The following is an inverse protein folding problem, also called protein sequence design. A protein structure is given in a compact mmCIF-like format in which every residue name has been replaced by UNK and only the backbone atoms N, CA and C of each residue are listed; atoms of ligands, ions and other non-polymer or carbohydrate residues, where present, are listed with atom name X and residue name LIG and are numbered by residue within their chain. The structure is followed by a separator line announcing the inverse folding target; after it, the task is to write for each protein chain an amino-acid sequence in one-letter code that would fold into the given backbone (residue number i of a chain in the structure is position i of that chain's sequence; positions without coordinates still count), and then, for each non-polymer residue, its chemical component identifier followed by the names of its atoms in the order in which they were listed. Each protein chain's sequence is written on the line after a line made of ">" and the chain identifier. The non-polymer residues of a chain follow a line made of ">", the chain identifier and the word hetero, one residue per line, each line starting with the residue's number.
data_IF_234674812047
#
_entry.id   IF_234674812047
#
_cell.length_a   1.000
_cell.length_b   1.000
_cell.length_c   1.000
_cell.angle_alpha   90.00
_cell.angle_beta   90.00
_cell.angle_gamma   90.00
#
_symmetry.space_group_name_H-M   'P 1'
#
loop_
_entity.id
_entity.type
_entity.pdbx_description
1 polymer ?
#
# COMPACT_ATOMS: atom_id res chain seq x y z
N UNK A 1 10.82 12.56 -4.23
CA UNK A 1 10.10 13.35 -2.85
C UNK A 1 9.00 12.74 -2.45
N UNK A 2 9.02 12.66 -0.83
CA UNK A 2 8.12 12.09 -0.46
C UNK A 2 6.60 12.65 -0.85
N UNK A 3 5.41 12.11 -0.95
CA UNK A 3 4.08 12.40 -1.04
C UNK A 3 3.18 11.84 0.36
N UNK A 4 2.68 12.95 0.75
CA UNK A 4 1.59 12.41 1.69
C UNK A 4 0.00 11.71 1.33
N UNK A 5 -0.17 10.63 2.12
CA UNK A 5 -0.77 9.74 2.02
C UNK A 5 -2.36 10.01 1.21
N UNK A 6 -3.00 11.22 2.01
CA UNK A 6 -4.32 11.84 1.57
C UNK A 6 -3.74 12.37 0.60
N UNK A 7 -3.17 12.90 -0.18
CA UNK A 7 -2.36 13.94 -0.95
C UNK A 7 -2.23 12.69 -2.11
N UNK A 8 -1.91 11.47 -1.77
CA UNK A 8 -1.50 10.70 -2.67
C UNK A 8 -2.64 10.19 -3.15
N UNK A 9 -3.83 9.73 -2.60
CA UNK A 9 -4.94 9.01 -2.77
C UNK A 9 -6.28 10.63 -3.53
N UNK A 10 -6.18 11.66 -3.02
CA UNK A 10 -7.01 11.99 -3.98
C UNK A 10 -6.26 12.85 -5.11
N UNK A 11 -4.65 12.20 -5.39
CA UNK A 11 -4.32 12.69 -6.97
C UNK A 11 -4.67 11.56 -7.96
N UNK A 12 -5.00 10.38 -7.25
CA UNK A 12 -5.47 8.91 -8.01
C UNK A 12 -6.25 9.57 -8.58
N UNK A 13 -7.73 9.13 -7.66
CA UNK A 13 -8.63 9.35 -7.71
C UNK A 13 -8.99 10.33 -8.30
N UNK A 14 -10.40 10.25 -9.04
CA UNK A 14 -11.15 11.06 -9.67
C UNK A 14 -11.77 12.83 -8.44
N UNK A 15 -11.89 13.30 -9.44
CA UNK A 15 -12.09 14.55 -8.52
C UNK A 15 -13.54 14.49 -8.40
N UNK A 16 -13.39 14.89 -6.64
CA UNK A 16 -14.97 14.99 -6.16
C UNK A 16 -15.27 13.65 -5.96
N UNK A 17 -14.96 12.56 -6.01
CA UNK A 17 -15.44 10.94 -6.39
C UNK A 17 -14.83 10.56 -4.78
N UNK A 18 -13.94 11.26 -4.15
CA UNK A 18 -13.50 10.37 -3.07
C UNK A 18 -14.35 10.34 -1.51
N UNK A 19 -14.47 9.36 -1.04
CA UNK A 19 -15.29 9.14 0.07
C UNK A 19 -14.15 8.39 1.35
N UNK A 20 -13.57 8.69 2.47
CA UNK A 20 -12.99 8.30 3.46
C UNK A 20 -13.98 7.48 4.22
N UNK A 21 -12.93 6.40 3.97
CA UNK A 21 -13.50 4.82 4.70
C UNK A 21 -13.36 4.66 6.25
N UNK A 22 -13.68 4.42 7.51
CA UNK A 22 -13.33 3.93 8.80
C UNK A 22 -12.83 5.47 9.33
N UNK A 23 -12.86 6.51 9.18
CA UNK A 23 -12.18 7.78 9.29
C UNK A 23 -12.17 7.67 10.67
N UNK A 24 -13.42 7.21 11.54
CA UNK A 24 -13.57 7.11 13.32
C UNK A 24 -12.70 6.27 13.83
N UNK A 25 -11.74 4.98 13.42
CA UNK A 25 -10.58 4.55 13.77
C UNK A 25 -10.04 5.15 14.43
N UNK A 26 -9.29 5.20 15.39
CA UNK A 26 -8.39 5.43 15.97
C UNK A 26 -7.29 4.74 17.36
N UNK A 27 -5.80 4.99 17.39
CA UNK A 27 -5.00 3.89 18.27
C UNK A 27 -5.14 4.03 19.32
N UNK A 28 -5.17 2.87 20.37
CA UNK A 28 -5.48 2.69 21.81
C UNK A 28 -4.47 2.51 22.42
N UNK A 29 -3.81 3.38 23.43
CA UNK A 29 -2.23 2.26 24.44
C UNK A 29 -3.58 1.33 25.58
N UNK A 30 -3.31 0.20 24.88
CA UNK A 30 -3.92 -0.88 25.56
C UNK A 30 -2.77 -1.57 26.87
N UNK A 31 -1.76 -1.77 25.97
CA UNK A 31 -0.73 -1.93 27.00
C UNK A 31 -0.06 -1.50 27.75
N UNK A 32 -0.45 -0.12 28.03
CA UNK A 32 0.21 1.28 28.53
C UNK A 32 1.78 1.02 28.67
N UNK A 33 2.00 1.05 27.18
CA UNK A 33 3.37 1.06 26.78
C UNK A 33 4.21 2.33 26.82
N UNK A 34 5.44 1.90 27.56
CA UNK A 34 6.42 3.10 27.28
C UNK A 34 7.81 2.46 27.06
N UNK A 35 8.60 3.62 26.39
CA UNK A 35 9.75 3.57 26.36
C UNK A 35 10.46 4.23 26.57
N UNK A 36 11.65 4.91 26.03
CA UNK A 36 11.90 6.87 26.19
C UNK A 36 10.70 7.37 26.37
N UNK A 37 9.89 7.13 25.82
CA UNK A 37 8.47 8.23 25.53
C UNK A 37 6.92 6.79 25.60
N UNK A 38 5.74 7.92 26.42
CA UNK A 38 4.69 7.23 26.12
C UNK A 38 4.05 6.85 24.79
N UNK A 39 3.27 5.95 24.87
CA UNK A 39 3.07 5.54 23.04
C UNK A 39 1.60 6.66 23.32
N UNK A 40 0.74 6.95 24.44
CA UNK A 40 -0.29 8.15 23.94
C UNK A 40 0.49 9.38 23.97
N UNK A 41 2.07 9.82 24.14
CA UNK A 41 2.44 11.12 23.52
C UNK A 41 2.95 10.64 22.31
N UNK A 42 3.44 9.49 21.71
CA UNK A 42 3.94 9.69 20.31
C UNK A 42 2.79 9.79 19.81
N UNK A 43 1.59 9.20 19.91
CA UNK A 43 0.58 9.24 18.72
C UNK A 43 -0.17 10.69 18.61
N UNK A 44 -0.19 10.76 20.00
CA UNK A 44 -0.65 12.74 20.00
C UNK A 44 0.14 13.64 18.62
N UNK A 45 1.79 13.40 19.26
CA UNK A 45 2.54 13.69 18.48
C UNK A 45 2.52 13.61 17.03
N UNK A 46 2.27 12.23 16.61
CA UNK A 46 1.86 11.92 15.46
C UNK A 46 0.82 12.79 14.77
N UNK A 47 -0.56 12.58 15.39
CA UNK A 47 -1.82 12.82 14.92
C UNK A 47 -1.23 14.35 14.54
N UNK A 48 -0.73 15.48 15.32
CA UNK A 48 -0.59 16.96 15.41
C UNK A 48 0.28 17.04 14.53
N UNK A 49 1.22 16.45 13.86
CA UNK A 49 2.50 16.72 12.40
C UNK A 49 1.50 16.11 12.27
N UNK A 50 0.71 15.29 11.48
CA UNK A 50 -0.01 14.63 10.30
C UNK A 50 -1.21 15.22 9.89
N UNK A 51 -1.83 15.49 10.87
CA UNK A 51 -3.35 15.91 10.46
C UNK A 51 -4.63 14.28 10.35
N UNK A 52 -3.52 13.16 10.41
CA UNK A 52 -3.94 11.79 10.44
C UNK A 52 -4.26 11.40 11.89
N UNK A 53 -5.32 10.49 11.79
CA UNK A 53 -5.74 9.35 12.73
C UNK A 53 -4.58 8.67 13.19
N UNK A 54 -4.21 7.68 11.80
CA UNK A 54 -3.32 6.83 12.53
C UNK A 54 -2.34 6.97 11.04
N UNK A 55 -1.55 6.05 10.52
CA UNK A 55 -0.57 5.62 9.64
C UNK A 55 -1.13 5.07 8.37
N UNK A 56 -2.80 4.77 8.52
CA UNK A 56 -3.16 4.24 7.47
C UNK A 56 -4.57 5.39 6.88
N UNK A 57 -4.88 5.37 5.54
CA UNK A 57 -5.76 6.31 5.20
C UNK A 57 -6.69 5.45 4.07
N UNK A 58 -8.03 4.88 4.00
CA UNK A 58 -8.66 4.55 2.90
C UNK A 58 -9.54 5.42 2.27
N UNK A 59 -9.88 5.16 0.98
CA UNK A 59 -10.59 6.05 0.79
C UNK A 59 -11.63 5.33 -0.86
N UNK A 60 -12.70 5.14 -0.56
CA UNK A 60 -13.04 4.89 -2.13
C UNK A 60 -13.67 6.19 -2.83
N UNK A 61 -13.48 5.46 -4.12
CA UNK A 61 -13.86 6.39 -5.26
C UNK A 61 -14.05 6.05 -6.64
N UNK A 62 -13.56 6.91 -7.60
CA UNK A 62 -13.70 6.10 -8.84
C UNK A 62 -11.97 6.47 -9.66
N UNK A 63 -11.09 5.98 -10.38
CA UNK A 63 -10.13 6.04 -11.11
C UNK A 63 -10.61 6.07 -12.80
N UNK A 64 -11.10 6.81 -13.35
CA UNK A 64 -11.40 7.34 -15.12
C UNK A 64 -12.77 6.57 -14.88
N UNK A 65 -13.84 7.20 -14.09
CA UNK A 65 -15.34 6.39 -13.51
C UNK A 65 -15.38 5.10 -13.27
N UNK A 66 -14.13 4.10 -12.86
CA UNK A 66 -14.02 3.02 -12.47
C UNK A 66 -14.43 3.17 -11.16
N UNK A 67 -15.30 2.12 -10.35
CA UNK A 67 -14.95 2.11 -8.60
C UNK A 67 -13.99 1.06 -8.31
N UNK A 68 -13.15 2.25 -7.61
CA UNK A 68 -12.41 1.49 -6.59
C UNK A 68 -12.18 1.60 -5.25
N UNK A 69 -11.14 1.00 -4.37
CA UNK A 69 -10.73 0.98 -3.33
C UNK A 69 -9.80 1.60 -3.15
N UNK A 70 -9.24 2.81 -2.26
CA UNK A 70 -7.84 2.92 -2.43
C UNK A 70 -7.18 3.01 -0.97
N UNK A 71 -6.32 2.84 -0.71
CA UNK A 71 -5.47 2.70 0.76
C UNK A 71 -3.91 3.20 0.59
N UNK A 72 -3.47 4.23 1.17
CA UNK A 72 -1.81 4.31 1.63
C UNK A 72 -1.82 4.60 2.68
N UNK A 73 -0.15 3.76 3.19
CA UNK A 73 0.10 4.14 4.03
C UNK A 73 0.32 5.83 4.50
N UNK A 74 0.90 6.25 5.34
CA UNK A 74 0.96 7.35 5.83
C UNK A 74 2.58 7.26 6.67
N UNK A 75 3.76 7.35 5.73
CA UNK A 75 5.25 7.19 6.49
C UNK A 75 5.86 8.08 7.53
N UNK A 76 5.26 9.46 7.63
CA UNK A 76 5.00 10.12 8.36
C UNK A 76 4.42 10.20 9.73
N UNK A 77 3.82 9.26 9.83
CA UNK A 77 3.26 8.69 11.26
C UNK A 77 3.75 7.75 11.48
N UNK A 78 4.80 8.19 12.66
CA UNK A 78 5.49 6.89 13.38
C UNK A 78 6.21 5.72 12.19
N UNK A 79 6.78 6.11 11.07
CA UNK A 79 7.39 5.76 10.28
C UNK A 79 6.39 4.93 9.65
N UNK A 80 5.15 4.62 9.15
CA UNK A 80 4.23 4.33 8.58
C UNK A 80 4.14 3.24 9.26
N UNK A 81 4.01 3.08 10.56
CA UNK A 81 4.37 1.56 11.58
C UNK A 81 2.50 0.64 10.99
N UNK A 82 2.98 -0.51 11.08
CA UNK A 82 1.44 -1.48 11.37
C UNK A 82 0.50 -1.77 12.56
N UNK A 83 0.04 -1.12 13.08
CA UNK A 83 -0.34 -1.18 14.34
C UNK A 83 -2.26 -1.74 14.09
N UNK A 84 -2.87 -2.09 15.33
CA UNK A 84 -4.12 -2.84 15.16
C UNK A 84 -5.31 -1.56 14.07
N UNK A 85 -4.98 -0.59 13.98
CA UNK A 85 -6.04 0.51 13.32
C UNK A 85 -5.60 0.32 11.91
N UNK A 86 -4.43 -0.11 11.30
CA UNK A 86 -4.13 0.22 9.80
C UNK A 86 -4.72 -1.37 9.52
N UNK A 87 -4.29 -2.15 10.49
CA UNK A 87 -5.04 -3.82 9.63
C UNK A 87 -6.47 -3.66 10.33
N UNK A 88 -6.95 -3.11 10.65
CA UNK A 88 -8.85 -2.66 11.04
C UNK A 88 -9.02 -1.94 9.36
N UNK A 89 -8.35 -0.75 9.25
CA UNK A 89 -8.86 -0.48 8.50
C UNK A 89 -8.57 -1.06 6.92
N UNK A 90 -7.30 -1.58 6.77
CA UNK A 90 -7.58 -2.25 5.65
C UNK A 90 -8.45 -3.69 5.54
N UNK A 91 -9.07 -4.23 6.53
CA UNK A 91 -9.82 -5.19 6.66
C UNK A 91 -11.11 -4.67 5.72
N UNK A 92 -10.98 -3.29 6.65
CA UNK A 92 -12.09 -2.37 6.16
C UNK A 92 -12.61 -1.81 4.73
N UNK A 93 -11.72 -1.63 3.97
CA UNK A 93 -11.26 -1.40 2.45
C UNK A 93 -11.54 -2.84 1.51
N UNK A 94 -10.97 -4.20 2.42
CA UNK A 94 -11.27 -5.42 1.51
C UNK A 94 -12.21 -6.02 1.84
N UNK A 95 -13.17 -5.66 2.45
CA UNK A 95 -14.59 -5.74 2.96
C UNK A 95 -15.41 -5.44 2.22
N UNK A 96 -15.28 -3.34 1.67
CA UNK A 96 -15.92 -2.71 1.08
C UNK A 96 -15.40 -3.57 -0.48
N UNK A 97 -14.50 -3.37 -0.85
CA UNK A 97 -14.05 -3.91 -2.62
C UNK A 97 -14.84 -5.14 -2.93
N UNK A 98 -15.16 -6.31 -1.70
CA UNK A 98 -15.56 -7.18 -1.71
C UNK A 98 -16.68 -7.08 -1.54
N UNK A 99 -17.92 -6.26 -1.31
CA UNK A 99 -19.02 -6.62 -1.18
C UNK A 99 -19.33 -5.75 -2.54
N UNK A 100 -18.82 -4.90 -2.92
CA UNK A 100 -19.06 -4.45 -4.23
C UNK A 100 -18.16 -5.04 -5.54
N UNK A 101 -17.49 -5.82 -5.55
CA UNK A 101 -16.76 -6.15 -6.61
C UNK A 101 -16.01 -5.45 -7.37
N UNK A 102 -15.32 -4.59 -7.06
CA UNK A 102 -14.09 -3.61 -7.61
C UNK A 102 -12.86 -3.62 -6.55
N UNK A 103 -12.16 -3.27 -7.79
CA UNK A 103 -10.39 -3.69 -7.37
C UNK A 103 -10.26 -2.52 -5.82
N UNK A 104 -9.45 -3.33 -5.65
CA UNK A 104 -8.64 -2.56 -4.45
C UNK A 104 -6.93 -2.33 -4.39
N UNK A 105 -6.85 -1.07 -4.52
CA UNK A 105 -5.62 -0.37 -4.80
C UNK A 105 -4.35 -0.07 -2.90
N UNK A 106 -3.55 -0.42 -2.76
CA UNK A 106 -2.63 -0.47 -1.87
C UNK A 106 -1.42 0.22 -1.92
N UNK A 107 -1.22 1.36 -1.28
CA UNK A 107 0.03 1.88 -1.38
C UNK A 107 1.08 1.71 -0.14
N UNK A 108 1.72 1.36 -0.07
CA UNK A 108 2.73 0.54 0.55
C UNK A 108 3.98 1.40 1.10
N UNK A 109 4.20 1.58 2.16
CA UNK A 109 5.11 2.94 2.74
C UNK A 109 5.14 2.28 4.34
N UNK A 110 6.18 1.42 4.72
CA UNK A 110 5.87 1.44 6.33
C UNK A 110 7.55 0.75 6.77
N UNK A 111 7.89 1.02 7.86
CA UNK A 111 9.29 0.73 8.86
C UNK A 111 9.07 -0.71 9.02
N UNK A 112 7.71 -0.99 9.12
CA UNK A 112 7.55 -2.45 9.85
C UNK A 112 6.36 -2.31 10.74
N UNK A 113 6.46 -3.75 11.76
CA UNK A 113 5.10 -3.36 12.15
C UNK A 113 5.19 -2.79 14.07
N UNK A 114 4.16 -1.95 14.05
CA UNK A 114 4.41 -0.96 15.26
C UNK A 114 4.65 -1.96 17.02
N UNK A 115 5.82 -1.63 17.21
CA UNK A 115 6.66 -2.25 18.28
C UNK A 115 5.67 -2.05 19.67
N UNK A 116 4.74 -1.01 19.66
CA UNK A 116 4.49 -0.09 21.24
C UNK A 116 2.77 -1.03 21.28
N UNK A 117 2.63 -1.80 20.00
CA UNK A 117 1.11 -2.49 20.00
C UNK A 117 1.78 -3.85 20.49
N UNK A 118 2.82 -4.35 20.31
CA UNK A 118 3.27 -5.52 20.19
C UNK A 118 2.84 -6.70 19.41
N UNK A 119 2.26 -7.72 19.91
CA UNK A 119 1.59 -8.81 19.30
C UNK A 119 0.53 -8.52 18.75
N UNK A 120 -0.54 -7.69 18.88
CA UNK A 120 -1.35 -6.78 18.01
C UNK A 120 -1.09 -6.80 16.55
N UNK A 121 0.11 -6.13 16.47
CA UNK A 121 0.79 -5.69 15.34
C UNK A 121 1.38 -6.64 14.43
N UNK A 122 1.43 -7.72 15.25
CA UNK A 122 2.01 -9.02 14.97
C UNK A 122 1.33 -10.07 13.94
N UNK A 123 -0.39 -9.94 14.84
CA UNK A 123 -1.22 -10.85 14.31
C UNK A 123 -2.76 -9.48 13.39
N UNK A 124 -1.87 -8.21 13.07
CA UNK A 124 -2.35 -7.33 11.41
C UNK A 124 -1.91 -8.25 10.54
N UNK A 125 -0.86 -8.71 10.63
CA UNK A 125 0.17 -9.80 9.14
C UNK A 125 -0.87 -10.48 9.07
N UNK A 126 -1.50 -11.27 10.06
CA UNK A 126 -2.14 -12.74 9.96
C UNK A 126 -3.58 -12.54 9.20
N UNK A 127 -4.51 -11.11 9.65
CA UNK A 127 -5.53 -10.77 9.86
C UNK A 127 -5.85 -9.95 8.35
N UNK A 128 -4.64 -9.15 7.75
CA UNK A 128 -4.76 -8.34 6.44
C UNK A 128 -4.49 -9.54 5.39
N UNK A 129 -3.62 -10.52 5.78
CA UNK A 129 -3.60 -11.95 4.57
C UNK A 129 -4.54 -13.03 4.47
N UNK A 130 -4.97 -12.91 5.86
CA UNK A 130 -6.57 -13.58 5.70
C UNK A 130 -7.36 -13.06 4.48
N UNK A 131 -7.96 -11.99 4.78
CA UNK A 131 -8.99 -11.40 3.96
C UNK A 131 -8.62 -10.95 2.61
N UNK A 132 -7.18 -10.79 2.17
CA UNK A 132 -6.61 -11.10 1.04
C UNK A 132 -6.69 -12.42 0.39
N UNK A 133 -6.52 -13.65 1.14
CA UNK A 133 -7.20 -14.59 1.01
C UNK A 133 -8.52 -14.98 -0.01
N UNK A 134 -9.43 -14.67 0.84
CA UNK A 134 -10.69 -14.67 0.42
C UNK A 134 -11.21 -13.46 -0.80
N UNK A 135 -10.14 -12.52 -0.49
CA UNK A 135 -10.54 -11.47 -2.15
C UNK A 135 -9.86 -12.56 -3.23
N UNK A 136 -8.67 -13.39 -3.33
CA UNK A 136 -8.50 -13.91 -4.06
C UNK A 136 -9.57 -15.35 -4.62
N UNK A 137 -10.16 -15.40 -3.62
CA UNK A 137 -11.01 -17.09 -3.85
C UNK A 137 -12.03 -16.46 -4.91
N UNK A 138 -12.88 -14.97 -4.36
CA UNK A 138 -13.97 -14.50 -4.94
C UNK A 138 -13.83 -14.09 -6.51
N UNK A 139 -12.11 -13.89 -6.74
CA UNK A 139 -12.01 -13.21 -7.51
C UNK A 139 -11.86 -11.61 -7.82
N UNK A 140 -12.02 -10.79 -6.80
CA UNK A 140 -11.53 -9.41 -6.14
C UNK A 140 -10.01 -8.71 -6.77
N UNK A 141 -9.85 -8.02 -7.38
CA UNK A 141 -8.43 -7.89 -7.94
C UNK A 141 -7.92 -6.97 -6.70
N UNK A 142 -6.64 -7.44 -6.15
CA UNK A 142 -5.96 -6.67 -5.18
C UNK A 142 -4.70 -6.31 -6.05
N UNK A 143 -4.67 -5.07 -5.68
CA UNK A 143 -3.01 -4.84 -6.78
C UNK A 143 -2.15 -3.85 -5.05
N UNK A 144 -0.85 -3.73 -5.15
CA UNK A 144 -0.34 -3.92 -3.65
C UNK A 144 0.59 -2.76 -4.89
N UNK A 145 0.97 -1.65 -4.43
CA UNK A 145 2.05 -0.33 -4.96
C UNK A 145 2.95 -0.56 -3.79
N UNK A 146 4.02 -0.71 -3.90
CA UNK A 146 5.40 -1.24 -3.17
C UNK A 146 5.97 0.37 -3.03
N UNK A 147 5.71 1.59 -2.43
CA UNK A 147 6.78 2.38 -2.16
C UNK A 147 7.96 3.25 -0.72
N UNK A 148 8.64 3.85 -1.43
CA UNK A 148 9.84 3.92 -0.66
C UNK A 148 10.04 4.69 1.03
N UNK A 149 9.88 3.75 1.94
CA UNK A 149 10.32 1.99 2.02
C UNK A 149 9.14 1.49 2.58
N UNK A 150 9.20 0.27 1.80
CA UNK A 150 8.26 -1.07 1.96
C UNK A 150 8.99 -1.90 3.12
N UNK A 151 9.33 -2.12 4.61
CA UNK A 151 9.99 -3.16 5.19
C UNK A 151 8.74 -3.95 6.18
N UNK A 152 9.68 -4.93 6.52
CA UNK A 152 9.35 -5.60 7.92
C UNK A 152 7.85 -6.50 7.88
N UNK A 153 7.16 -6.36 8.40
CA UNK A 153 6.10 -7.27 8.67
C UNK A 153 5.03 -6.25 7.36
N UNK A 154 4.94 -5.43 7.43
CA UNK A 154 4.65 -5.28 5.70
C UNK A 154 4.72 -5.27 4.85
N UNK A 155 5.83 -5.43 4.63
CA UNK A 155 6.45 -6.01 3.27
C UNK A 155 6.17 -7.76 3.13
N UNK A 156 6.56 -8.22 4.26
CA UNK A 156 6.29 -9.43 4.35
C UNK A 156 4.57 -10.33 4.75
N UNK A 157 3.63 -9.26 4.72
CA UNK A 157 2.23 -9.56 4.36
C UNK A 157 1.61 -9.27 3.47
N UNK A 158 0.86 -8.00 3.53
CA UNK A 158 -0.30 -7.44 2.59
C UNK A 158 0.92 -6.82 1.13
N UNK A 159 1.83 -6.35 1.49
CA UNK A 159 2.69 -5.50 0.17
C UNK A 159 2.98 -6.76 -0.73
N UNK A 160 2.70 -7.89 -0.37
CA UNK A 160 3.83 -8.72 -1.23
C UNK A 160 2.72 -9.94 -1.75
N UNK A 161 1.01 -9.39 -1.31
CA UNK A 161 0.47 -10.55 -2.14
C UNK A 161 -0.81 -10.12 -2.75
N UNK A 162 -0.50 -8.93 -3.38
CA UNK A 162 -0.75 -8.19 -4.67
C UNK A 162 -0.87 -9.53 -5.70
N UNK A 163 -2.12 -9.43 -6.22
CA UNK A 163 -2.67 -9.89 -7.65
C UNK A 163 -1.28 -9.59 -8.30
N UNK A 164 -1.12 -8.25 -8.81
CA UNK A 164 0.06 -7.53 -9.30
C UNK A 164 1.04 -6.59 -8.17
N UNK A 165 2.20 -6.53 -8.17
CA UNK A 165 2.90 -5.99 -7.27
C UNK A 165 3.66 -5.11 -7.78
N UNK A 166 3.80 -3.71 -7.87
CA UNK A 166 4.02 -2.45 -8.67
C UNK A 166 4.96 -2.18 -7.52
N UNK A 167 6.56 -1.17 -8.00
CA UNK A 167 7.10 -0.57 -7.44
C UNK A 167 6.91 0.42 -8.13
N UNK A 168 7.54 1.59 -7.17
CA UNK A 168 7.98 2.88 -7.25
C UNK A 168 9.59 3.02 -7.93
N UNK A 169 10.16 3.63 -9.08
CA UNK A 169 11.50 3.63 -9.14
C UNK A 169 12.78 4.05 -7.74
N UNK A 170 13.49 2.85 -7.74
CA UNK A 170 14.79 2.75 -6.30
C UNK A 170 13.77 2.99 -5.32
N UNK A 171 12.73 2.32 -4.84
CA UNK A 171 12.41 2.30 -3.88
C UNK A 171 12.94 1.31 -3.07
N UNK A 172 13.19 1.51 -1.76
CA UNK A 172 14.01 0.41 -0.45
C UNK A 172 12.78 -0.60 -0.40
N UNK A 173 12.71 -1.78 -0.52
CA UNK A 173 11.81 -2.96 -0.37
C UNK A 173 12.48 -4.31 0.36
N UNK A 174 11.79 -4.43 1.60
CA UNK A 174 12.47 -5.94 1.85
C UNK A 174 12.10 -6.30 3.36
N UNK A 175 12.23 -7.58 3.90
CA UNK A 175 11.74 -7.65 5.14
C UNK A 175 12.37 -7.23 6.53
N UNK A 176 13.91 -7.63 6.33
CA UNK A 176 14.80 -7.20 7.29
C UNK A 176 15.32 -5.54 6.82
N UNK A 177 15.82 -4.78 7.18
CA UNK A 177 16.40 -3.34 6.54
C UNK A 177 18.15 -4.00 6.24
N UNK A 178 18.22 -3.15 5.46
CA UNK A 178 19.64 -3.06 4.98
C UNK A 178 20.86 -3.32 6.13
N UNK A 179 21.16 -2.67 7.34
CA UNK A 179 21.61 -2.64 8.31
C UNK A 179 21.72 -3.60 8.93
N UNK A 180 20.39 -4.02 8.96
CA UNK A 180 20.29 -5.41 10.27
C UNK A 180 21.43 -6.71 9.43
N UNK A 181 21.13 -6.56 7.82
CA UNK A 181 21.64 -7.44 6.96
C UNK A 181 23.02 -7.19 7.60
N UNK A 182 23.80 -6.46 6.55
CA UNK A 182 25.04 -6.04 6.94
C UNK A 182 25.61 -7.09 7.96
N UNK A 183 25.07 -6.07 9.39
CA UNK A 183 25.53 -6.54 10.49
C UNK A 183 25.58 -7.96 11.02
N UNK A 184 24.21 -8.95 10.26
CA UNK A 184 24.41 -10.44 10.37
C UNK A 184 25.03 -11.26 9.58
N UNK A 185 25.68 -10.89 8.10
CA UNK A 185 26.37 -11.40 7.33
C UNK A 185 28.04 -10.45 7.56
N UNK A 186 28.32 -9.66 7.78
CA UNK A 186 29.70 -9.28 8.22
C UNK A 186 29.95 -9.11 6.54
N UNK A 187 29.21 -8.65 5.31
CA UNK A 187 29.61 -8.11 4.63
C UNK A 187 28.52 -6.64 3.70
N UNK A 188 29.51 -6.14 3.08
CA UNK A 188 28.96 -4.92 2.34
C UNK A 188 27.95 -5.71 1.29
N UNK A 189 26.70 -4.82 1.47
CA UNK A 189 25.25 -5.27 0.32
C UNK A 189 25.73 -5.18 -1.27
N UNK A 190 25.53 -5.29 -2.17
CA UNK A 190 25.56 -5.39 -3.24
C UNK A 190 24.71 -3.93 -3.55
N UNK A 191 25.16 -2.95 -4.44
CA UNK A 191 25.07 -1.85 -4.75
C UNK A 191 24.02 -2.23 -5.40
N UNK A 192 22.13 -1.60 -5.14
CA UNK A 192 20.88 -1.79 -5.67
C UNK A 192 20.43 -2.68 -4.94
N UNK A 193 20.90 -3.60 -3.38
CA UNK A 193 20.11 -4.40 -2.95
C UNK A 193 19.01 -3.60 -2.30
N UNK A 194 17.94 -4.78 -2.39
CA UNK A 194 16.51 -4.12 -1.94
C UNK A 194 16.34 -3.11 -2.75
N UNK A 195 16.41 -2.34 -3.99
CA UNK A 195 15.67 -1.95 -4.94
C UNK A 195 15.08 -2.24 -5.67
N UNK A 196 13.69 -1.46 -5.97
CA UNK A 196 12.62 -1.68 -6.82
C UNK A 196 13.08 -2.55 -8.08
N UNK A 197 14.34 -2.08 -8.99
CA UNK A 197 15.17 -2.57 -9.94
C UNK A 197 15.40 -4.21 -9.73
N UNK A 198 16.58 -4.36 -8.36
CA UNK A 198 17.00 -5.25 -7.92
C UNK A 198 15.60 -6.43 -7.62
N UNK A 199 14.46 -5.52 -7.06
CA UNK A 199 13.40 -6.68 -6.86
C UNK A 199 12.22 -7.08 -8.16
N UNK A 200 12.96 -6.63 -8.83
CA UNK A 200 12.23 -6.83 -10.47
C UNK A 200 13.32 -7.95 -11.10
N UNK A 201 14.24 -7.77 -11.01
CA UNK A 201 15.50 -8.67 -11.13
C UNK A 201 15.07 -10.47 -10.84
N UNK A 202 14.90 -9.75 -9.52
CA UNK A 202 14.19 -11.54 -9.01
C UNK A 202 13.52 -12.11 -8.61
N UNK A 203 12.31 -11.62 -9.28
CA UNK A 203 10.71 -12.14 -9.78
C UNK A 203 9.93 -11.27 -8.38
N UNK A 204 10.26 -10.63 -7.81
CA UNK A 204 9.54 -10.38 -6.65
C UNK A 204 8.36 -9.08 -6.74
N UNK A 205 8.48 -8.47 -7.73
CA UNK A 205 7.25 -7.49 -8.01
C UNK A 205 7.16 -7.88 -9.72
N UNK A 206 6.32 -7.49 -10.23
CA UNK A 206 6.12 -7.70 -11.77
C UNK A 206 6.18 -6.27 -12.93
N UNK A 207 6.13 -5.53 -11.79
CA UNK A 207 6.57 -3.46 -12.57
C UNK A 207 6.94 -2.89 -12.00
N UNK A 208 8.12 -1.89 -12.27
CA UNK A 208 8.29 -0.38 -11.65
C UNK A 208 7.34 0.70 -12.91
N UNK A 209 6.75 1.41 -11.78
CA UNK A 209 6.43 2.20 -12.59
C UNK A 209 6.92 3.71 -11.97
N UNK A 210 6.48 4.97 -13.17
CA UNK A 210 7.03 6.19 -12.48
C UNK A 210 5.88 6.91 -12.07
N UNK A 211 5.75 7.46 -10.58
CA UNK A 211 4.31 8.03 -10.18
C UNK A 211 3.42 9.12 -11.65
N UNK A 212 4.51 9.43 -12.03
CA UNK A 212 3.52 10.09 -13.39
C UNK A 212 2.87 9.32 -13.99
N UNK A 213 2.93 8.43 -14.56
CA UNK A 213 2.56 7.37 -15.16
C UNK A 213 1.06 6.01 -14.27
N UNK A 214 1.59 6.21 -13.11
CA UNK A 214 0.58 5.30 -12.21
C UNK A 214 -0.70 5.64 -12.35
N UNK A 215 -1.51 6.57 -12.19
CA UNK A 215 -2.74 6.40 -12.30
C UNK A 215 -3.26 5.94 -13.47
N UNK A 216 -2.70 6.29 -14.62
CA UNK A 216 -3.12 5.37 -15.95
C UNK A 216 -2.79 4.44 -16.02
N UNK A 217 -1.57 3.83 -15.70
CA UNK A 217 -1.17 2.26 -15.40
C UNK A 217 -2.02 1.47 -14.42
N UNK A 218 -2.66 2.09 -13.35
CA UNK A 218 -3.67 1.25 -12.58
C UNK A 218 -4.97 0.97 -13.21
N UNK A 219 -5.45 1.84 -13.68
CA UNK A 219 -6.64 2.45 -14.37
C UNK A 219 -6.63 0.93 -15.94
N UNK A 220 -5.93 0.77 -16.30
CA UNK A 220 -5.27 0.16 -17.65
C UNK A 220 -5.59 -1.59 -16.62
N UNK A 221 -4.77 -1.62 -15.26
CA UNK A 221 -4.68 -2.71 -15.26
C UNK A 221 -5.81 -3.39 -14.60
N UNK A 222 -6.49 -2.44 -13.62
CA UNK A 222 -7.95 -2.48 -13.00
C UNK A 222 -9.48 -2.42 -14.00
N UNK A 223 -9.32 -1.78 -15.33
CA UNK A 223 -10.06 -2.25 -16.42
C UNK A 223 -9.98 -3.61 -16.84
N UNK A 224 -8.77 -3.95 -17.32
CA UNK A 224 -8.02 -5.83 -17.69
C UNK A 224 -8.53 -6.49 -16.47
N UNK A 225 -8.08 -6.64 -15.28
CA UNK A 225 -8.40 -7.33 -14.27
C UNK A 225 -10.45 -7.37 -14.21
N UNK A 226 -11.03 -6.57 -14.11
CA UNK A 226 -12.41 -6.16 -14.39
C UNK A 226 -13.36 -6.64 -15.11
N UNK A 227 -12.67 -7.01 -16.40
CA UNK A 227 -13.16 -6.84 -17.50
C UNK A 227 -13.90 -5.51 -18.28
N UNK A 228 -13.48 -4.66 -17.85
CA UNK A 228 -14.29 -3.33 -18.45
C UNK A 228 -13.05 -2.88 -19.55
N UNK A 229 -14.03 -1.97 -20.31
CA UNK A 229 -13.53 -1.42 -21.43
C UNK A 229 -12.11 -0.64 -20.79
N UNK A 230 -10.91 -0.45 -22.51
CA UNK A 230 -9.88 0.36 -21.45
C UNK A 230 -10.50 1.98 -21.51
N UNK A 231 -9.98 2.69 -20.74
CA UNK A 231 -10.47 4.46 -19.84
C UNK A 231 -9.58 5.24 -20.85
N UNK A 232 -8.60 4.71 -22.02
CA UNK A 232 -8.19 4.95 -22.74
C UNK A 232 -8.43 4.83 -24.09
N UNK A 233 -8.34 5.57 -25.31
CA UNK A 233 -8.47 5.68 -26.78
C UNK A 233 -7.64 4.26 -27.10
N UNK A 234 -7.78 3.50 -27.54
CA UNK A 234 -6.79 2.54 -28.43
C UNK A 234 -6.53 3.31 -30.26
N UNK A 235 -5.07 3.87 -30.20
CA UNK A 235 -5.30 4.34 -31.72
C UNK A 235 -5.78 2.78 -32.75
N UNK A 236 -6.63 3.70 -33.49
CA UNK A 236 -6.71 2.98 -34.39
C UNK A 236 -5.83 2.70 -34.93
N UNK A 237 -5.54 0.81 -35.72
CA UNK A 237 -4.48 0.38 -36.28
C UNK A 237 -5.16 0.95 -37.94
N UNK A 238 -3.90 1.82 -38.52
CA UNK A 238 -4.69 2.06 -39.94
C UNK A 238 -4.02 0.66 -40.56
N UNK A 239 -4.93 0.20 -41.11
CA UNK A 239 -4.69 -0.77 -41.73
C UNK A 239 -4.52 -0.01 -43.28
N UNK A 240 -3.09 -0.46 -43.40
CA UNK A 240 -3.11 0.19 -44.95
C UNK A 240 -3.34 -1.30 -45.84
N UNK A 241 -4.70 -0.78 -46.59
CA UNK A 241 -4.87 -1.56 -47.55
C UNK A 241 -3.74 -1.57 -48.83
N UNK A 242 -2.72 -2.61 -48.64
CA UNK A 242 -1.55 -3.07 -49.47
C UNK A 242 -2.20 -3.58 -50.73
N UNK A 243 -2.29 -2.24 -51.94
CA UNK A 243 -3.47 -2.70 -53.06
C UNK A 243 -1.98 -3.54 -54.30
#
# INVERSE_FOLDING_TARGET
>A
MRIDARTRLLNLLDKDSAVELAADLEPQDVLKFKDLKKYKDRLTAAQKQTGEKDSFIVLSGTLHNMPVVTASFNFEFMGGSMGSVVGAKFVKAAEKALAEKIPFICFSASGGARMQEALFSLMQMAKTSAILAKMKEQGVPFISVLTDPTLGGVSASLAMLGDINIAEPKALIGFAGPRVIEQTVREKLPEGFQRAEFLLEHGAIDMIVPRKEMRDTLARLCAKLTNQPTPFKVAELVVEDVA
#
